data_IF_809089695450
#
_entry.id   IF_809089695450
#
_cell.length_a   1.000
_cell.length_b   1.000
_cell.length_c   1.000
_cell.angle_alpha   90.00
_cell.angle_beta   90.00
_cell.angle_gamma   90.00
#
_symmetry.space_group_name_H-M   'P 1'
#
loop_
_entity.id
_entity.type
_entity.pdbx_description
1 polymer ?
#
# COMPACT_ATOMS: atom_id res chain seq x y z
N UNK A 1 20.62 -21.40 4.92
CA UNK A 1 18.93 -21.23 4.25
C UNK A 1 18.24 -19.75 4.77
N UNK A 2 17.85 -19.58 4.27
CA UNK A 2 17.45 -18.43 4.55
C UNK A 2 16.11 -17.96 5.44
N UNK A 3 16.78 -17.35 6.33
CA UNK A 3 15.50 -17.46 7.56
C UNK A 3 14.04 -17.55 6.98
N UNK A 4 13.75 -16.56 5.74
CA UNK A 4 12.49 -16.55 5.36
C UNK A 4 11.67 -17.82 4.77
N UNK A 5 12.93 -19.28 3.93
CA UNK A 5 12.85 -19.93 3.91
C UNK A 5 12.14 -21.09 4.85
N UNK A 6 12.83 -21.20 5.89
CA UNK A 6 12.70 -21.82 7.09
C UNK A 6 11.24 -21.57 7.21
N UNK A 7 10.99 -20.33 7.31
CA UNK A 7 9.54 -19.80 7.95
C UNK A 7 8.40 -20.23 6.93
N UNK A 8 9.06 -19.68 5.84
CA UNK A 8 7.50 -20.47 4.85
C UNK A 8 7.92 -22.12 4.63
N UNK A 9 8.75 -22.90 5.09
CA UNK A 9 8.49 -24.33 5.04
C UNK A 9 7.86 -24.90 6.47
N UNK A 10 8.04 -24.01 7.57
CA UNK A 10 7.22 -24.14 8.71
C UNK A 10 6.04 -23.73 8.64
N UNK A 11 5.00 -22.98 7.33
CA UNK A 11 3.58 -22.51 7.48
C UNK A 11 2.91 -23.65 6.54
N UNK A 12 3.79 -24.12 5.22
CA UNK A 12 4.09 -25.11 4.10
C UNK A 12 4.90 -26.07 4.35
N UNK A 13 4.23 -27.27 5.60
CA UNK A 13 4.79 -28.35 5.65
C UNK A 13 5.43 -28.99 4.49
N UNK A 14 5.19 -28.92 3.15
CA UNK A 14 5.20 -29.42 2.05
C UNK A 14 5.67 -28.46 1.20
N UNK A 15 7.17 -27.53 1.57
CA UNK A 15 7.75 -26.83 0.31
C UNK A 15 8.48 -27.61 -0.53
N UNK A 16 8.72 -27.31 -1.53
CA UNK A 16 9.68 -28.17 -2.95
C UNK A 16 11.14 -27.39 -2.42
N UNK A 17 11.71 -28.08 -2.34
CA UNK A 17 12.87 -27.56 -2.60
C UNK A 17 13.66 -26.80 -3.49
N UNK A 18 14.83 -25.84 -2.86
CA UNK A 18 15.32 -24.84 -4.13
C UNK A 18 15.42 -25.67 -5.32
N UNK A 19 15.33 -25.33 -6.45
CA UNK A 19 15.61 -26.00 -7.65
C UNK A 19 17.37 -26.17 -8.18
N UNK A 20 18.49 -27.19 -7.93
CA UNK A 20 19.55 -26.56 -8.43
C UNK A 20 19.93 -25.68 -9.95
N UNK A 21 20.93 -25.26 -9.61
CA UNK A 21 20.78 -24.56 -10.98
C UNK A 21 21.53 -24.99 -12.14
N UNK A 22 22.00 -26.31 -12.10
CA UNK A 22 22.59 -27.31 -13.06
C UNK A 22 20.82 -27.78 -13.90
N UNK A 23 20.02 -27.09 -14.31
CA UNK A 23 19.10 -26.88 -15.54
C UNK A 23 17.76 -28.00 -14.99
N UNK A 24 17.53 -27.81 -13.93
CA UNK A 24 15.93 -27.66 -13.26
C UNK A 24 15.28 -26.94 -13.69
N UNK A 25 14.08 -26.89 -14.25
CA UNK A 25 13.16 -26.19 -14.71
C UNK A 25 12.72 -25.02 -13.18
N UNK A 26 12.49 -24.22 -13.32
CA UNK A 26 11.58 -23.61 -12.13
C UNK A 26 10.15 -23.98 -12.23
N UNK A 27 9.93 -24.40 -10.92
CA UNK A 27 8.53 -25.46 -11.36
C UNK A 27 7.60 -24.60 -9.83
N UNK A 28 7.97 -23.53 -9.41
CA UNK A 28 7.33 -23.26 -7.99
C UNK A 28 5.89 -22.57 -8.41
N UNK A 29 5.63 -22.00 -9.30
CA UNK A 29 4.39 -21.43 -9.94
C UNK A 29 3.38 -22.78 -10.53
N UNK A 30 4.33 -23.81 -11.03
CA UNK A 30 3.63 -24.60 -11.22
C UNK A 30 2.96 -25.64 -9.90
N UNK A 31 3.97 -26.03 -8.72
CA UNK A 31 3.34 -26.73 -7.53
C UNK A 31 2.28 -25.56 -7.10
N UNK A 32 2.54 -24.28 -6.77
CA UNK A 32 1.12 -23.81 -5.93
C UNK A 32 -0.17 -23.78 -6.82
N UNK A 33 0.06 -24.33 -8.73
CA UNK A 33 -1.45 -24.30 -8.74
C UNK A 33 -1.82 -25.81 -8.79
N UNK A 34 -0.92 -27.01 -8.42
CA UNK A 34 -1.32 -28.21 -7.86
C UNK A 34 -1.78 -28.28 -6.10
N UNK A 35 -2.05 -26.97 -5.48
CA UNK A 35 -1.95 -27.38 -4.35
C UNK A 35 -3.42 -26.72 -4.09
N UNK A 36 -4.31 -27.66 -3.05
CA UNK A 36 -5.77 -27.36 -2.46
C UNK A 36 -6.05 -26.40 -1.94
N UNK A 37 -7.52 -25.54 -2.29
CA UNK A 37 -7.40 -24.75 -1.69
C UNK A 37 -7.57 -24.65 0.04
N UNK A 38 -7.61 -25.60 0.52
CA UNK A 38 -7.53 -25.99 2.24
C UNK A 38 -5.63 -25.21 2.83
N UNK A 39 -4.45 -25.77 1.51
CA UNK A 39 -3.34 -25.31 1.62
C UNK A 39 -3.19 -23.69 2.09
N UNK A 40 -3.94 -22.77 1.36
CA UNK A 40 -3.60 -21.81 0.94
C UNK A 40 -4.42 -20.64 2.56
N UNK A 41 -5.48 -21.54 2.74
CA UNK A 41 -6.56 -20.79 4.02
C UNK A 41 -5.26 -20.59 5.06
N UNK A 42 -4.53 -20.75 5.85
CA UNK A 42 -3.43 -20.69 6.74
C UNK A 42 -2.92 -19.16 6.56
N UNK A 43 -2.10 -19.21 4.90
CA UNK A 43 -1.39 -18.26 4.35
C UNK A 43 -2.23 -17.13 4.32
N UNK A 44 -3.52 -17.24 3.83
CA UNK A 44 -4.15 -16.02 3.37
C UNK A 44 -4.78 -15.45 5.16
N UNK A 45 -4.83 -16.00 5.68
CA UNK A 45 -5.13 -15.34 6.83
C UNK A 45 -4.16 -14.77 7.60
N UNK A 46 -2.72 -14.60 6.89
CA UNK A 46 -1.56 -13.97 7.04
C UNK A 46 -0.81 -13.21 6.30
N UNK A 47 -1.86 -12.90 5.30
CA UNK A 47 -1.01 -12.70 3.73
C UNK A 47 -0.05 -11.15 3.95
N UNK A 48 -1.19 -10.38 5.53
CA UNK A 48 -0.59 -9.22 5.55
C UNK A 48 0.97 -8.86 6.34
N UNK A 49 1.41 -10.05 7.23
CA UNK A 49 2.15 -10.30 7.34
C UNK A 49 3.17 -11.02 6.29
N UNK A 50 2.86 -11.54 5.40
CA UNK A 50 3.80 -12.41 4.40
C UNK A 50 4.52 -11.17 3.48
N UNK A 51 3.46 -9.77 3.43
CA UNK A 51 3.67 -8.93 2.47
C UNK A 51 5.07 -8.23 2.93
N UNK A 52 4.50 -8.14 4.68
CA UNK A 52 5.65 -7.53 5.29
C UNK A 52 7.15 -8.14 5.21
N UNK A 53 6.91 -9.22 5.46
CA UNK A 53 8.12 -10.24 5.41
C UNK A 53 9.07 -10.04 3.22
N UNK A 54 8.38 -10.32 3.14
CA UNK A 54 8.35 -9.67 1.64
C UNK A 54 9.24 -8.61 1.47
N UNK A 55 8.59 -7.60 2.06
CA UNK A 55 9.08 -6.30 1.77
C UNK A 55 10.80 -6.28 2.54
N UNK A 56 10.79 -6.92 3.97
CA UNK A 56 11.75 -6.59 4.46
C UNK A 56 12.94 -7.22 3.98
N UNK A 57 12.46 -8.79 3.07
CA UNK A 57 13.67 -9.48 2.51
C UNK A 57 13.88 -8.88 1.48
N UNK A 58 13.34 -7.49 0.83
CA UNK A 58 13.77 -7.11 -0.35
C UNK A 58 14.63 -6.29 0.05
N UNK A 59 14.56 -5.37 1.40
CA UNK A 59 15.03 -4.59 1.75
C UNK A 59 16.61 -5.01 2.47
N UNK A 60 16.58 -6.18 2.82
CA UNK A 60 17.95 -6.93 3.13
C UNK A 60 18.83 -7.40 1.99
N UNK A 61 18.36 -7.88 0.69
CA UNK A 61 18.49 -8.08 -0.20
C UNK A 61 19.28 -7.00 -1.20
N UNK A 62 18.40 -5.65 -1.29
CA UNK A 62 18.83 -4.08 -1.22
C UNK A 62 20.46 -4.01 -0.55
N UNK A 63 20.29 -3.92 0.49
CA UNK A 63 21.79 -4.32 1.32
C UNK A 63 23.14 -5.19 1.18
N UNK A 64 22.49 -6.30 1.32
CA UNK A 64 23.50 -7.49 0.69
C UNK A 64 23.91 -7.13 -0.47
N UNK A 65 23.24 -6.79 -1.48
CA UNK A 65 23.99 -6.45 -3.03
C UNK A 65 25.05 -5.34 -2.81
N UNK A 66 24.81 -4.65 -1.74
CA UNK A 66 25.60 -3.07 -1.78
C UNK A 66 27.04 -4.03 -0.73
N UNK A 67 26.99 -4.87 -0.56
CA UNK A 67 27.96 -5.37 0.45
C UNK A 67 29.22 -6.10 -0.57
N UNK A 68 30.27 -5.46 0.38
CA UNK A 68 31.79 -5.66 -0.27
C UNK A 68 32.57 -7.26 -0.58
N UNK A 69 32.03 -7.62 0.43
CA UNK A 69 32.36 -9.38 0.42
C UNK A 69 31.03 -10.39 0.60
N UNK A 70 29.91 -10.07 -0.08
CA UNK A 70 28.79 -10.62 -0.65
C UNK A 70 28.91 -11.62 -0.96
N UNK A 71 28.99 -13.13 -0.73
CA UNK A 71 28.48 -14.42 -1.35
C UNK A 71 27.82 -14.47 -2.03
N UNK A 72 27.79 -14.82 -3.69
CA UNK A 72 27.37 -15.15 -4.55
C UNK A 72 26.48 -16.06 -4.74
N UNK A 73 26.76 -16.78 -4.15
CA UNK A 73 25.57 -18.08 -3.36
C UNK A 73 24.67 -17.94 -2.36
N UNK A 74 25.11 -17.09 -1.40
CA UNK A 74 23.98 -16.24 -0.44
C UNK A 74 22.86 -15.64 -1.34
N UNK A 75 23.51 -14.69 -2.13
CA UNK A 75 22.52 -14.18 -2.68
C UNK A 75 21.32 -14.33 -3.74
N UNK A 76 22.23 -15.41 -4.73
CA UNK A 76 21.59 -16.58 -5.07
C UNK A 76 20.16 -17.52 -4.63
N UNK A 77 20.29 -17.34 -3.33
CA UNK A 77 19.31 -18.11 -2.21
C UNK A 77 18.32 -17.28 -2.28
N UNK A 78 18.95 -15.52 -1.32
CA UNK A 78 17.77 -14.80 -1.17
C UNK A 78 17.17 -14.55 -2.88
N UNK A 79 17.72 -14.23 -3.61
CA UNK A 79 17.20 -14.19 -5.01
C UNK A 79 15.82 -14.91 -4.94
N UNK A 80 16.37 -16.52 -4.94
CA UNK A 80 15.51 -17.25 -5.31
C UNK A 80 13.99 -17.18 -4.11
N UNK A 81 14.67 -16.85 -2.90
CA UNK A 81 13.83 -17.17 -1.88
C UNK A 81 12.36 -15.98 -1.92
N UNK A 82 13.48 -14.73 -2.50
CA UNK A 82 12.36 -13.38 -2.58
C UNK A 82 11.42 -13.42 -3.93
N UNK A 83 12.16 -14.76 -5.23
CA UNK A 83 10.87 -14.96 -5.90
C UNK A 83 9.86 -16.02 -5.75
N UNK A 84 10.29 -17.08 -4.81
CA UNK A 84 8.92 -17.84 -4.29
C UNK A 84 8.30 -17.14 -3.73
N UNK A 85 8.53 -16.10 -2.64
CA UNK A 85 7.54 -15.15 -1.73
C UNK A 85 6.84 -14.63 -2.80
N UNK A 86 7.17 -13.86 -3.74
CA UNK A 86 6.40 -12.99 -4.88
C UNK A 86 5.56 -13.76 -5.62
N UNK A 87 6.07 -15.31 -6.09
CA UNK A 87 5.20 -16.16 -7.32
C UNK A 87 4.11 -16.45 -5.92
N UNK A 88 3.98 -16.93 -4.61
CA UNK A 88 3.04 -17.03 -3.56
C UNK A 88 2.07 -16.19 -3.22
N UNK A 89 2.30 -15.06 -3.01
CA UNK A 89 1.84 -13.87 -2.48
C UNK A 89 1.25 -13.23 -3.78
N UNK A 90 2.00 -13.39 -5.52
CA UNK A 90 0.70 -13.22 -6.43
C UNK A 90 -0.03 -14.25 -6.66
N UNK A 91 0.23 -15.40 -6.61
CA UNK A 91 -1.14 -16.25 -6.23
C UNK A 91 -1.96 -16.11 -5.21
N UNK A 92 -1.89 -15.78 -4.51
CA UNK A 92 -3.01 -15.36 -3.05
C UNK A 92 -3.74 -14.12 -3.62
N UNK A 93 -2.99 -13.06 -3.83
CA UNK A 93 -3.13 -12.04 -4.28
C UNK A 93 -4.56 -11.86 -5.72
N UNK A 94 -4.21 -12.95 -6.88
CA UNK A 94 -4.83 -13.49 -8.03
C UNK A 94 -6.07 -13.88 -7.50
N UNK A 95 -6.17 -15.03 -6.99
CA UNK A 95 -6.89 -16.21 -7.05
C UNK A 95 -7.92 -16.14 -5.79
N UNK A 96 -7.15 -15.69 -5.21
CA UNK A 96 -7.95 -15.89 -3.47
C UNK A 96 -8.36 -14.08 -2.61
N UNK A 97 -7.58 -13.28 -3.08
CA UNK A 97 -7.78 -11.81 -2.44
C UNK A 97 -8.33 -10.85 -3.45
N UNK A 98 -8.57 -10.66 -4.93
CA UNK A 98 -8.93 -10.24 -6.34
C UNK A 98 -8.19 -8.96 -5.92
N UNK A 99 -6.94 -8.62 -6.08
CA UNK A 99 -5.99 -7.38 -6.20
C UNK A 99 -4.76 -7.45 -7.06
N UNK A 100 -5.95 -6.80 -8.51
CA UNK A 100 -4.93 -7.13 -9.55
C UNK A 100 -3.63 -6.45 -9.49
N UNK A 101 -3.85 -5.10 -9.34
CA UNK A 101 -2.35 -4.09 -9.00
C UNK A 101 -1.22 -4.81 -8.00
N UNK A 102 -1.42 -5.60 -7.27
CA UNK A 102 -0.66 -6.47 -6.33
C UNK A 102 0.15 -7.30 -7.05
N UNK A 103 -0.98 -7.94 -7.79
CA UNK A 103 0.15 -8.75 -8.29
C UNK A 103 0.82 -8.41 -9.80
N UNK A 104 0.68 -7.46 -10.59
CA UNK A 104 1.23 -6.85 -11.54
C UNK A 104 2.34 -6.37 -11.05
N UNK A 105 2.43 -5.58 -9.49
CA UNK A 105 3.51 -5.09 -9.21
C UNK A 105 4.87 -6.36 -8.85
N UNK A 106 4.46 -7.72 -7.84
CA UNK A 106 4.97 -8.40 -8.03
C UNK A 106 5.26 -9.46 -9.02
N UNK A 107 4.51 -9.21 -10.52
CA UNK A 107 5.61 -9.83 -11.51
C UNK A 107 6.53 -9.23 -11.85
N UNK A 108 6.33 -7.52 -11.67
CA UNK A 108 7.61 -7.01 -11.97
C UNK A 108 8.87 -7.47 -11.48
N UNK A 109 8.69 -7.86 -10.01
CA UNK A 109 9.40 -8.16 -9.23
C UNK A 109 10.24 -9.49 -9.41
N UNK A 110 9.13 -10.45 -9.93
CA UNK A 110 9.28 -11.42 -10.26
C UNK A 110 9.76 -11.84 -11.94
N UNK A 111 10.21 -10.85 -12.69
CA UNK A 111 10.93 -10.50 -13.95
C UNK A 111 11.89 -9.99 -13.95
N UNK A 112 12.34 -8.96 -12.68
CA UNK A 112 13.79 -8.95 -12.32
C UNK A 112 14.62 -9.54 -11.56
N UNK A 113 13.90 -10.72 -10.91
CA UNK A 113 14.22 -11.99 -9.80
C UNK A 113 14.99 -13.06 -11.10
N UNK A 114 13.91 -13.31 -11.88
CA UNK A 114 14.19 -14.43 -12.98
C UNK A 114 15.54 -13.94 -14.09
N UNK A 115 15.59 -12.60 -14.02
CA UNK A 115 16.63 -12.08 -15.10
C UNK A 115 18.15 -12.46 -14.23
N UNK A 116 17.83 -12.34 -13.11
CA UNK A 116 19.20 -12.27 -12.06
C UNK A 116 19.68 -13.86 -11.81
N UNK A 117 18.65 -14.69 -11.88
CA UNK A 117 18.24 -16.31 -11.85
C UNK A 117 18.75 -17.11 -13.29
N UNK A 118 18.78 -16.64 -14.19
CA UNK A 118 18.84 -16.92 -15.66
C UNK A 118 20.52 -17.01 -15.90
N UNK A 119 20.57 -16.11 -15.27
CA UNK A 119 22.45 -15.58 -15.03
C UNK A 119 23.30 -16.62 -14.67
N UNK A 120 22.85 -17.26 -13.22
CA UNK A 120 23.00 -18.09 -13.04
C UNK A 120 22.96 -19.97 -13.27
N UNK A 121 22.47 -20.26 -14.68
CA UNK A 121 22.08 -21.28 -14.97
C UNK A 121 20.26 -21.69 -14.86
N UNK A 122 19.62 -20.71 -14.06
CA UNK A 122 17.94 -21.27 -13.92
C UNK A 122 17.43 -20.96 -14.79
N UNK A 123 16.35 -21.92 -15.69
CA UNK A 123 15.64 -22.17 -16.04
C UNK A 123 14.10 -21.65 -16.21
N UNK A 124 13.26 -21.05 -16.64
CA UNK A 124 11.95 -20.49 -16.44
C UNK A 124 11.11 -20.37 -17.45
N UNK A 125 9.79 -21.50 -17.51
CA UNK A 125 8.88 -21.19 -18.16
C UNK A 125 8.75 -19.55 -18.86
N UNK A 126 8.13 -19.54 -19.76
CA UNK A 126 7.55 -18.16 -20.18
C UNK A 126 6.82 -17.37 -19.03
N UNK A 127 6.62 -16.42 -18.20
CA UNK A 127 5.62 -15.61 -18.34
C UNK A 127 4.42 -14.72 -18.96
N UNK A 128 3.49 -16.14 -19.20
CA UNK A 128 2.51 -15.89 -20.74
C UNK A 128 1.47 -15.11 -19.90
N UNK A 129 1.12 -15.32 -18.69
CA UNK A 129 -0.71 -14.61 -18.78
C UNK A 129 -0.14 -13.02 -18.77
N UNK A 130 -1.16 -12.63 -19.00
CA UNK A 130 -1.79 -10.58 -18.92
C UNK A 130 -2.28 -10.60 -17.51
N UNK A 131 -2.51 -9.85 -16.55
CA UNK A 131 -3.62 -9.76 -15.48
C UNK A 131 -4.05 -8.75 -16.30
N UNK A 132 -5.44 -8.67 -16.01
CA UNK A 132 -6.52 -7.52 -16.30
C UNK A 132 -6.14 -6.69 -15.24
N UNK A 133 -5.74 -4.87 -15.62
CA UNK A 133 -5.75 -4.13 -14.91
C UNK A 133 -7.11 -3.42 -13.96
N UNK A 134 -6.87 -3.85 -13.00
CA UNK A 134 -8.16 -3.28 -12.07
C UNK A 134 -7.82 -1.65 -12.00
N UNK A 135 -8.86 -1.55 -12.99
CA UNK A 135 -8.94 0.04 -13.36
C UNK A 135 -9.70 0.94 -12.35
N UNK A 136 -10.46 0.51 -12.31
CA UNK A 136 -11.93 1.31 -10.93
C UNK A 136 -11.14 1.69 -9.66
N UNK A 137 -11.15 0.49 -9.26
CA UNK A 137 -10.69 0.29 -8.17
C UNK A 137 -9.51 1.50 -7.01
N UNK A 138 -8.58 1.16 -8.56
CA UNK A 138 -7.09 1.56 -7.78
C UNK A 138 -7.50 2.90 -8.53
N UNK A 139 -7.98 3.44 -9.36
CA UNK A 139 -8.19 5.07 -9.80
C UNK A 139 -8.47 5.61 -9.08
N UNK A 140 -9.91 5.28 -8.44
CA UNK A 140 -10.99 6.11 -7.21
C UNK A 140 -9.81 5.93 -6.03
N UNK A 141 -8.74 5.22 -5.71
CA UNK A 141 -7.91 5.23 -4.42
C UNK A 141 -6.96 6.37 -4.89
N UNK A 142 -6.35 6.30 -5.98
CA UNK A 142 -5.11 7.34 -6.05
C UNK A 142 -5.49 8.69 -6.30
N UNK A 143 -6.95 8.77 -6.84
CA UNK A 143 -7.53 9.96 -6.63
C UNK A 143 -7.86 10.38 -5.51
N UNK A 144 -8.43 9.61 -4.66
CA UNK A 144 -9.16 10.14 -3.28
C UNK A 144 -7.35 10.32 -2.70
N UNK A 145 -6.21 9.52 -2.20
CA UNK A 145 -5.12 9.88 -1.98
C UNK A 145 -4.73 11.20 -2.54
N UNK A 146 -4.91 11.70 -3.44
CA UNK A 146 -4.21 12.94 -4.20
C UNK A 146 -4.80 14.38 -3.62
N UNK A 147 -6.44 13.74 -4.05
CA UNK A 147 -7.21 14.74 -3.67
C UNK A 147 -7.19 15.18 -2.02
N UNK A 148 -7.52 14.01 -1.46
CA UNK A 148 -7.50 14.63 -0.08
C UNK A 148 -6.84 15.35 0.74
N UNK A 149 -5.36 15.84 0.33
CA UNK A 149 -4.57 16.65 1.27
C UNK A 149 -5.48 18.10 0.75
N UNK A 150 -5.34 18.23 -0.64
CA UNK A 150 -6.22 19.62 -0.72
C UNK A 150 -7.44 19.62 -0.48
N UNK A 151 -8.09 18.71 -0.25
CA UNK A 151 -9.44 19.29 0.06
C UNK A 151 -9.33 19.88 1.65
N UNK A 152 -9.03 18.73 2.44
CA UNK A 152 -8.31 19.80 3.99
C UNK A 152 -7.82 20.70 4.07
N UNK A 153 -6.86 20.80 3.27
CA UNK A 153 -6.15 22.36 2.82
C UNK A 153 -7.46 23.24 2.92
N UNK A 154 -8.19 23.11 1.78
CA UNK A 154 -9.39 23.95 1.11
C UNK A 154 -10.12 24.01 2.16
N UNK A 155 -10.80 23.43 3.03
CA UNK A 155 -11.75 23.43 4.18
C UNK A 155 -10.78 24.02 4.97
N UNK A 156 -10.34 23.82 5.80
CA UNK A 156 -9.19 24.32 6.89
C UNK A 156 -9.08 25.94 6.79
N UNK A 157 -8.47 26.50 5.84
CA UNK A 157 -8.11 27.17 5.39
C UNK A 157 -8.88 28.66 4.91
N UNK A 158 -10.46 27.88 4.53
CA UNK A 158 -11.58 28.88 4.20
C UNK A 158 -12.36 28.89 6.17
N UNK A 159 -11.87 28.28 7.04
CA UNK A 159 -12.32 28.63 8.30
C UNK A 159 -11.21 29.53 8.98
N UNK A 160 -10.39 29.56 8.80
CA UNK A 160 -9.25 30.25 8.93
C UNK A 160 -9.71 31.83 8.31
N UNK A 161 -10.14 31.92 7.00
CA UNK A 161 -10.29 33.44 6.11
C UNK A 161 -11.41 33.71 6.64
N UNK A 162 -12.60 33.23 7.08
CA UNK A 162 -13.86 33.14 7.59
C UNK A 162 -13.84 33.89 9.01
N UNK A 163 -12.70 33.14 10.09
CA UNK A 163 -12.37 33.95 11.41
C UNK A 163 -11.62 35.27 11.37
N UNK A 164 -10.53 35.45 10.01
CA UNK A 164 -9.90 37.10 10.14
C UNK A 164 -11.14 37.67 9.27
N UNK A 165 -12.01 37.61 8.47
CA UNK A 165 -13.59 38.36 8.44
C UNK A 165 -14.05 38.63 9.40
N UNK A 166 -13.85 37.91 10.64
CA UNK A 166 -15.58 38.29 11.96
C UNK A 166 -13.98 39.37 12.46
N UNK A 167 -13.03 39.11 12.60
CA UNK A 167 -12.12 39.90 13.57
C UNK A 167 -11.89 41.02 13.16
N UNK A 168 -12.11 41.55 11.43
CA UNK A 168 -11.65 42.80 10.61
C UNK A 168 -13.48 43.23 10.63
N UNK A 169 -14.12 42.90 11.01
CA UNK A 169 -16.08 42.91 10.51
C UNK A 169 -15.87 43.87 9.32
N UNK A 170 -15.52 42.71 8.70
CA UNK A 170 -15.43 43.08 6.95
C UNK A 170 -16.54 42.38 6.12
N UNK A 171 -17.57 41.57 6.80
CA UNK A 171 -18.45 40.78 6.30
C UNK A 171 -18.67 41.25 5.61
N UNK A 172 -18.91 42.12 4.70
CA UNK A 172 -19.86 42.74 3.37
C UNK A 172 -19.10 42.49 2.20
N UNK A 173 -17.82 42.78 2.40
CA UNK A 173 -16.73 42.45 1.12
C UNK A 173 -16.66 40.80 0.58
N UNK A 174 -16.85 40.45 1.38
CA UNK A 174 -16.97 38.90 0.98
C UNK A 174 -18.10 38.05 1.35
N UNK A 175 -19.28 38.55 1.05
CA UNK A 175 -20.79 38.27 1.21
C UNK A 175 -20.91 37.36 -0.06
N UNK A 176 -20.65 37.39 -1.54
CA UNK A 176 -20.33 37.54 -2.60
C UNK A 176 -19.80 36.12 -2.95
N UNK A 177 -18.96 36.35 -2.16
CA UNK A 177 -17.74 34.65 -2.74
C UNK A 177 -18.25 33.36 -1.76
N UNK A 178 -18.71 33.95 -0.40
CA UNK A 178 -19.00 33.12 0.56
C UNK A 178 -20.78 32.53 0.50
N UNK A 179 -21.24 33.17 -0.22
CA UNK A 179 -22.52 32.58 -0.76
C UNK A 179 -22.48 31.47 -1.46
N UNK A 180 -21.38 31.24 -2.50
CA UNK A 180 -20.93 30.10 -3.88
C UNK A 180 -20.06 29.34 -2.99
N UNK A 181 -19.11 29.40 -2.01
CA UNK A 181 -18.03 28.91 -1.56
C UNK A 181 -18.64 27.96 -0.01
N UNK A 182 -19.29 28.58 0.33
CA UNK A 182 -20.21 27.66 1.62
C UNK A 182 -21.31 26.49 1.11
N UNK A 183 -21.96 26.66 0.05
CA UNK A 183 -22.50 25.43 0.00
C UNK A 183 -21.49 24.66 -1.43
N UNK A 184 -20.26 25.01 -1.68
CA UNK A 184 -19.81 24.21 -2.78
C UNK A 184 -19.02 23.21 -1.45
N UNK A 185 -17.86 24.21 -0.54
CA UNK A 185 -17.38 23.00 0.47
C UNK A 185 -18.41 22.02 1.30
N UNK A 186 -19.92 22.48 1.48
CA UNK A 186 -20.54 21.30 2.38
C UNK A 186 -20.82 20.08 1.49
N UNK A 187 -21.14 20.54 0.14
CA UNK A 187 -20.92 19.55 -0.82
C UNK A 187 -19.81 18.53 -1.02
N UNK A 188 -18.74 19.45 -0.61
CA UNK A 188 -17.52 18.27 -1.30
C UNK A 188 -17.16 17.98 0.28
N UNK A 189 -17.61 18.11 1.08
CA UNK A 189 -17.38 17.67 2.69
C UNK A 189 -18.11 16.39 2.88
N UNK A 190 -18.77 15.75 1.68
CA UNK A 190 -19.79 14.57 1.95
C UNK A 190 -19.34 13.54 0.42
N UNK A 191 -19.04 14.91 -0.47
CA UNK A 191 -19.34 13.65 -1.85
C UNK A 191 -17.61 13.12 -1.87
N UNK A 192 -16.84 13.59 -1.51
CA UNK A 192 -15.87 13.27 -1.40
C UNK A 192 -15.42 11.74 -0.73
N UNK A 193 -16.16 11.08 0.00
CA UNK A 193 -16.15 10.28 0.25
C UNK A 193 -17.08 9.28 -0.35
N UNK A 194 -17.84 9.54 -1.11
CA UNK A 194 -18.81 8.76 -1.91
C UNK A 194 -18.09 7.45 -2.78
N UNK A 195 -17.41 7.98 -3.58
CA UNK A 195 -16.16 7.14 -4.94
C UNK A 195 -15.75 5.76 -3.65
N UNK A 196 -14.97 6.27 -2.85
CA UNK A 196 -13.95 5.19 -1.87
C UNK A 196 -14.91 4.26 -1.06
N UNK A 197 -15.87 4.90 -0.27
CA UNK A 197 -17.24 4.16 -0.18
C UNK A 197 -17.71 2.98 -0.89
N UNK A 198 -18.46 3.30 -2.15
CA UNK A 198 -18.81 2.75 -2.98
C UNK A 198 -18.21 1.60 -3.76
N UNK A 199 -16.71 1.83 -3.83
CA UNK A 199 -15.74 0.86 -4.26
C UNK A 199 -15.94 -0.43 -3.12
N UNK A 200 -15.58 0.07 -1.88
CA UNK A 200 -15.55 -0.76 -0.98
C UNK A 200 -16.52 -1.49 -0.05
N UNK A 201 -18.07 -0.72 -0.75
CA UNK A 201 -19.36 -1.40 -0.19
C UNK A 201 -19.27 -2.95 -1.24
N UNK A 202 -19.25 -2.08 -3.33
CA UNK A 202 -19.32 -3.18 -3.88
C UNK A 202 -18.78 -4.18 -3.84
N UNK A 203 -16.88 -4.17 -3.42
CA UNK A 203 -16.15 -5.10 -3.57
C UNK A 203 -16.60 -5.99 -1.58
N UNK A 204 -17.82 -5.02 -1.10
CA UNK A 204 -18.29 -5.98 0.28
C UNK A 204 -19.42 -6.69 -0.43
N UNK A 205 -20.23 -6.50 -0.89
CA UNK A 205 -21.41 -6.64 -1.55
C UNK A 205 -20.96 -7.65 -2.73
N UNK A 206 -19.98 -8.30 -3.07
CA UNK A 206 -19.49 -9.09 -4.16
C UNK A 206 -19.77 -10.59 -3.29
N UNK A 207 -19.37 -10.91 -2.04
CA UNK A 207 -18.90 -11.28 -0.93
C UNK A 207 -19.91 -11.98 0.08
N UNK A 208 -20.59 -10.69 -0.04
CA UNK A 208 -22.10 -11.10 0.68
C UNK A 208 -23.13 -11.76 -0.27
N UNK A 209 -23.09 -11.50 -1.80
CA UNK A 209 -23.91 -12.28 -2.63
C UNK A 209 -22.89 -13.07 -3.60
N UNK A 210 -22.27 -14.27 -2.92
CA UNK A 210 -21.56 -15.24 -4.10
C UNK A 210 -21.71 -15.94 -5.27
N UNK A 211 -21.24 -15.28 -6.43
CA UNK A 211 -21.51 -15.89 -7.71
C UNK A 211 -20.53 -16.20 -8.47
N UNK A 212 -20.44 -17.45 -9.34
CA UNK A 212 -19.71 -17.37 -10.02
C UNK A 212 -19.24 -16.53 -11.76
N UNK A 213 -20.03 -15.61 -11.80
CA UNK A 213 -20.36 -14.67 -12.57
C UNK A 213 -19.02 -13.57 -12.62
N UNK A 214 -18.93 -13.04 -10.93
CA UNK A 214 -17.67 -12.21 -10.78
C UNK A 214 -16.62 -12.69 -9.98
N UNK A 215 -16.84 -14.14 -9.42
CA UNK A 215 -15.63 -14.79 -8.64
C UNK A 215 -15.05 -15.76 -9.48
N UNK A 216 -14.01 -15.94 -9.00
CA UNK A 216 -12.87 -17.27 -9.66
C UNK A 216 -13.24 -18.83 -8.61
N UNK A 217 -13.65 -19.56 -9.05
CA UNK A 217 -13.82 -20.84 -8.76
C UNK A 217 -13.01 -20.99 -7.41
N UNK A 218 -11.68 -20.61 -7.12
CA UNK A 218 -10.98 -20.83 -6.22
C UNK A 218 -11.15 -19.90 -4.91
N UNK A 219 -11.79 -18.56 -5.06
CA UNK A 219 -12.15 -17.17 -4.28
C UNK A 219 -13.31 -17.86 -3.89
N UNK A 220 -14.25 -18.61 -4.27
CA UNK A 220 -15.34 -19.32 -3.94
C UNK A 220 -15.40 -20.21 -3.14
N UNK A 221 -14.15 -21.23 -3.23
CA UNK A 221 -14.10 -22.24 -2.88
C UNK A 221 -13.51 -22.04 -1.14
N UNK A 222 -13.30 -20.58 -1.13
CA UNK A 222 -12.81 -20.32 0.45
C UNK A 222 -13.54 -20.62 1.73
N UNK A 223 -15.01 -20.95 0.66
CA UNK A 223 -16.56 -20.34 1.70
C UNK A 223 -16.36 -18.92 2.25
N UNK A 224 -17.45 -18.26 2.75
CA UNK A 224 -18.44 -17.24 2.85
C UNK A 224 -17.49 -16.98 4.37
N UNK A 225 -17.43 -16.93 5.15
CA UNK A 225 -16.69 -16.84 6.35
C UNK A 225 -14.95 -16.36 6.12
N UNK A 226 -14.50 -17.03 5.60
CA UNK A 226 -13.25 -16.54 5.31
C UNK A 226 -13.17 -15.22 4.81
N UNK A 227 -13.85 -15.39 3.02
CA UNK A 227 -13.64 -14.61 2.42
C UNK A 227 -14.09 -12.84 3.01
N UNK A 228 -14.98 -13.43 3.40
CA UNK A 228 -15.87 -11.77 4.60
C UNK A 228 -14.47 -11.66 5.62
N UNK A 229 -13.99 -12.57 6.64
CA UNK A 229 -13.04 -12.20 6.89
C UNK A 229 -12.11 -11.51 6.22
N UNK A 230 -11.07 -12.22 5.20
CA UNK A 230 -10.41 -11.72 4.52
C UNK A 230 -10.32 -10.12 4.11
N UNK A 231 -11.81 -9.73 3.25
CA UNK A 231 -11.58 -8.38 2.89
C UNK A 231 -12.28 -7.54 4.00
N UNK A 232 -12.87 -7.86 5.15
CA UNK A 232 -12.97 -7.13 6.29
C UNK A 232 -11.95 -6.54 6.99
N UNK A 233 -10.57 -7.38 7.11
CA UNK A 233 -9.55 -7.62 7.76
C UNK A 233 -8.55 -5.83 6.92
N UNK A 234 -8.82 -5.75 5.77
CA UNK A 234 -8.34 -4.83 4.64
C UNK A 234 -8.96 -4.06 4.35
N UNK A 235 -10.16 -3.83 4.89
CA UNK A 235 -11.14 -2.47 4.54
C UNK A 235 -11.80 -1.97 5.54
N UNK A 236 -12.13 -2.57 6.72
CA UNK A 236 -13.19 -2.17 7.86
C UNK A 236 -12.41 -0.77 8.36
N UNK A 237 -11.32 -0.41 8.27
CA UNK A 237 -11.08 1.09 8.50
C UNK A 237 -11.57 2.25 7.94
N UNK A 238 -11.24 1.88 6.39
CA UNK A 238 -11.43 2.66 5.17
C UNK A 238 -13.11 3.13 5.28
N UNK A 239 -14.08 1.44 5.38
CA UNK A 239 -15.25 1.77 5.42
C UNK A 239 -15.79 2.59 6.85
N UNK A 240 -15.38 2.24 7.60
CA UNK A 240 -15.55 2.63 9.33
C UNK A 240 -16.12 4.39 8.87
N UNK A 241 -14.57 4.90 8.37
CA UNK A 241 -13.75 6.02 8.05
C UNK A 241 -15.19 7.07 7.27
N UNK A 242 -15.46 6.14 6.10
CA UNK A 242 -15.98 7.25 5.28
C UNK A 242 -17.50 6.97 5.81
N UNK A 243 -17.70 6.18 6.20
CA UNK A 243 -19.22 5.97 6.28
C UNK A 243 -19.67 6.89 7.70
N UNK A 244 -19.33 7.05 8.52
CA UNK A 244 -19.61 7.88 9.37
C UNK A 244 -19.35 9.36 9.13
N UNK A 245 -18.18 9.72 8.23
CA UNK A 245 -17.91 11.18 7.58
C UNK A 245 -18.73 11.68 6.93
N UNK A 246 -19.15 10.49 5.57
CA UNK A 246 -20.27 11.07 4.78
C UNK A 246 -21.53 10.70 5.24
N UNK A 247 -22.04 9.94 6.17
CA UNK A 247 -23.45 10.45 7.08
C UNK A 247 -23.61 11.82 8.11
N UNK A 248 -22.55 12.27 8.48
CA UNK A 248 -22.29 13.56 9.17
C UNK A 248 -22.32 14.26 8.58
N UNK A 249 -21.55 14.08 6.80
CA UNK A 249 -21.83 15.32 5.86
C UNK A 249 -22.49 15.63 5.67
N UNK A 250 -23.53 14.48 5.29
CA UNK A 250 -24.90 14.84 5.40
C UNK A 250 -26.05 15.41 5.72
N UNK A 251 -25.94 15.33 7.06
CA UNK A 251 -26.72 15.72 8.19
C UNK A 251 -25.93 17.20 8.01
N UNK A 252 -24.86 17.72 8.49
CA UNK A 252 -24.49 19.00 8.07
C UNK A 252 -25.24 19.73 7.27
N UNK A 253 -25.23 19.02 6.12
CA UNK A 253 -25.26 19.91 4.56
C UNK A 253 -26.79 20.01 4.28
N UNK A 254 -27.79 18.92 5.62
CA UNK A 254 -29.36 18.90 5.04
C UNK A 254 -30.12 19.24 6.13
N UNK A 255 -29.34 18.96 7.48
CA UNK A 255 -30.36 18.24 8.47
C UNK A 255 -29.91 19.81 9.40
N UNK A 256 -28.47 19.94 9.76
CA UNK A 256 -28.30 20.60 10.84
C UNK A 256 -27.40 21.91 10.37
N UNK A 257 -28.59 22.34 9.62
CA UNK A 257 -28.57 23.85 8.71
C UNK A 257 -29.02 24.98 9.99
N UNK A 258 -28.67 26.04 9.74
CA UNK A 258 -29.44 27.43 10.04
C UNK A 258 -29.29 27.47 11.46
N UNK A 259 -30.61 27.58 12.75
CA UNK A 259 -30.33 27.49 14.01
C UNK A 259 -29.43 26.62 14.29
N UNK A 260 -29.60 25.33 13.74
CA UNK A 260 -29.25 23.82 14.30
C UNK A 260 -27.51 23.78 14.12
N UNK A 261 -26.71 24.87 13.39
CA UNK A 261 -25.74 24.88 12.71
C UNK A 261 -24.68 24.72 13.79
N UNK A 262 -24.98 24.83 14.93
CA UNK A 262 -24.06 25.11 15.96
C UNK A 262 -24.19 23.17 17.15
N UNK A 263 -25.05 22.98 16.29
CA UNK A 263 -24.88 21.07 16.61
C UNK A 263 -24.02 20.43 15.74
N UNK A 264 -24.00 20.61 14.52
CA UNK A 264 -22.91 20.13 13.64
C UNK A 264 -21.54 20.09 13.96
N UNK A 265 -21.29 21.85 14.60
CA UNK A 265 -20.42 22.03 14.98
C UNK A 265 -19.88 20.66 16.40
N UNK A 266 -20.51 20.76 16.77
CA UNK A 266 -20.25 19.95 18.14
C UNK A 266 -19.94 18.65 17.09
N UNK A 267 -21.08 18.40 16.76
CA UNK A 267 -20.71 16.55 15.93
C UNK A 267 -19.39 16.47 15.23
N UNK A 268 -18.88 17.10 14.67
CA UNK A 268 -18.04 17.51 13.82
C UNK A 268 -17.07 17.12 14.98
N UNK A 269 -16.73 18.10 16.13
CA UNK A 269 -15.53 18.11 17.31
C UNK A 269 -15.38 16.24 17.56
N UNK A 270 -16.73 15.93 18.01
CA UNK A 270 -16.81 14.39 18.30
C UNK A 270 -16.06 13.54 17.00
N UNK A 271 -16.47 13.83 15.85
CA UNK A 271 -15.49 13.01 14.49
C UNK A 271 -14.33 12.94 14.87
N UNK A 272 -14.13 14.26 15.17
CA UNK A 272 -12.03 14.17 15.13
C UNK A 272 -11.76 13.38 16.35
N UNK A 273 -12.70 13.31 17.76
CA UNK A 273 -12.25 11.93 18.43
C UNK A 273 -12.37 10.82 17.93
N UNK A 274 -13.53 10.41 17.27
CA UNK A 274 -13.12 9.28 16.49
C UNK A 274 -12.35 8.95 15.81
N UNK A 275 -11.50 9.68 14.95
CA UNK A 275 -10.83 10.12 14.62
C UNK A 275 -9.47 9.38 15.31
N UNK A 276 -9.24 9.66 16.42
CA UNK A 276 -8.15 9.81 17.58
C UNK A 276 -8.39 7.97 17.64
N UNK A 277 -9.52 7.68 18.17
CA UNK A 277 -9.93 6.20 18.32
C UNK A 277 -9.70 5.36 17.02
N UNK A 278 -9.59 5.73 16.47
CA UNK A 278 -9.74 4.80 14.66
C UNK A 278 -8.18 4.95 14.84
N UNK A 279 -7.35 5.81 14.81
CA UNK A 279 -6.24 6.05 14.24
C UNK A 279 -5.03 4.93 15.71
N UNK A 280 -6.07 5.29 16.99
CA UNK A 280 -5.17 4.73 18.06
C UNK A 280 -5.42 3.21 17.49
N UNK A 281 -6.50 2.50 17.64
CA UNK A 281 -6.58 1.28 16.96
C UNK A 281 -5.88 0.41 16.15
N UNK A 282 -5.80 0.89 14.98
CA UNK A 282 -4.86 1.05 13.88
C UNK A 282 -4.09 0.82 14.01
N UNK A 283 -3.12 2.16 15.11
CA UNK A 283 -1.64 1.82 15.52
C UNK A 283 -1.41 0.70 16.07
N UNK A 284 -2.22 0.20 17.15
CA UNK A 284 -2.31 -1.01 18.17
C UNK A 284 -1.99 -2.17 16.93
N UNK A 285 -3.35 -2.27 16.18
CA UNK A 285 -3.33 -3.31 15.85
C UNK A 285 -1.86 -3.61 14.98
N UNK A 286 -1.62 -2.81 13.88
CA UNK A 286 -0.32 -2.95 13.19
C UNK A 286 0.52 -2.67 14.12
N UNK A 287 1.14 -2.49 15.12
CA UNK A 287 2.46 -2.61 15.83
C UNK A 287 2.35 -4.03 16.91
N UNK A 288 1.20 -4.60 17.14
CA UNK A 288 0.92 -5.84 17.43
C UNK A 288 0.78 -7.16 16.60
N UNK A 289 0.60 -6.70 15.60
CA UNK A 289 1.07 -7.76 14.75
C UNK A 289 2.56 -7.68 14.12
N UNK A 290 2.99 -6.55 14.07
CA UNK A 290 4.85 -6.46 13.80
C UNK A 290 5.94 -6.98 14.92
N UNK A 291 4.85 -6.44 16.26
CA UNK A 291 6.09 -6.96 17.56
C UNK A 291 5.68 -8.56 17.70
N UNK A 292 4.50 -9.55 17.00
CA UNK A 292 4.34 -10.49 17.28
C UNK A 292 5.42 -11.02 15.95
N UNK A 293 5.77 -10.62 14.98
CA UNK A 293 6.47 -11.14 13.84
C UNK A 293 7.68 -11.25 14.53
N UNK A 294 8.23 -9.66 15.20
CA UNK A 294 9.42 -10.13 15.69
C UNK A 294 9.88 -10.90 16.92
N UNK A 295 8.86 -11.17 17.68
CA UNK A 295 9.02 -12.49 18.91
C UNK A 295 9.03 -13.35 18.14
N UNK A 296 8.65 -14.26 16.88
CA UNK A 296 8.70 -15.41 15.88
C UNK A 296 10.00 -15.87 15.95
N UNK A 297 10.51 -14.62 15.23
CA UNK A 297 11.88 -14.40 14.45
C UNK A 297 13.14 -14.21 15.59
N UNK A 298 12.76 -13.61 16.79
CA UNK A 298 13.55 -13.97 17.69
C UNK A 298 13.96 -15.31 18.48
N UNK A 299 12.52 -16.08 18.62
CA UNK A 299 12.44 -17.27 19.29
C UNK A 299 12.55 -18.26 18.40
N UNK A 300 12.93 -18.13 17.23
CA UNK A 300 13.61 -19.14 15.87
C UNK A 300 15.29 -18.68 15.99
N UNK A 301 15.51 -17.34 16.68
CA UNK A 301 17.24 -17.20 16.25
C UNK A 301 17.31 -18.48 17.84
N UNK A 302 17.07 -18.02 19.31
CA UNK A 302 17.15 -18.86 20.03
C UNK A 302 16.87 -20.10 19.89
N UNK A 303 16.59 -20.67 19.25
CA UNK A 303 16.68 -22.44 18.26
C UNK A 303 17.67 -22.30 17.73
N UNK A 304 17.35 -22.09 16.46
CA UNK A 304 19.03 -22.25 15.49
C UNK A 304 20.10 -22.19 16.65
N UNK A 305 20.21 -21.33 17.78
CA UNK A 305 21.47 -21.43 18.44
C UNK A 305 21.83 -22.31 20.06
N UNK A 306 20.60 -22.87 20.41
CA UNK A 306 20.51 -24.31 20.84
C UNK A 306 20.89 -25.40 20.17
N UNK A 307 20.86 -25.38 18.61
CA UNK A 307 21.12 -26.60 17.90
C UNK A 307 22.25 -26.61 17.24
N UNK A 308 22.95 -25.23 17.35
CA UNK A 308 24.44 -25.30 17.29
C UNK A 308 24.44 -24.65 15.62
N UNK A 309 23.60 -24.04 15.53
CA UNK A 309 23.73 -23.34 13.63
C UNK A 309 24.39 -22.26 13.38
N UNK A 310 25.48 -21.73 13.99
CA UNK A 310 25.86 -20.39 14.48
C UNK A 310 25.63 -19.51 12.62
N UNK A 311 25.69 -20.15 11.87
CA UNK A 311 25.55 -19.55 9.93
C UNK A 311 24.14 -18.99 10.38
N UNK A 312 23.65 -19.72 10.15
CA UNK A 312 21.52 -19.39 10.08
C UNK A 312 21.33 -18.99 11.04
N UNK A 313 21.90 -18.94 12.38
CA UNK A 313 21.42 -17.47 13.11
C UNK A 313 21.77 -16.60 12.91
N UNK A 314 23.17 -16.26 12.20
CA UNK A 314 23.92 -14.98 11.91
C UNK A 314 22.67 -14.38 10.77
N UNK A 315 22.46 -15.16 9.69
CA UNK A 315 21.93 -15.04 8.85
C UNK A 315 20.04 -14.36 9.45
N UNK A 316 19.56 -15.24 10.36
CA UNK A 316 18.10 -14.56 11.18
C UNK A 316 18.27 -13.41 12.10
N UNK A 317 19.28 -13.43 12.33
CA UNK A 317 19.77 -11.76 12.74
C UNK A 317 19.67 -10.86 11.97
N UNK A 318 20.56 -10.55 10.85
CA UNK A 318 20.56 -9.80 9.84
C UNK A 318 19.40 -9.52 9.27
N UNK A 319 18.53 -10.49 8.77
CA UNK A 319 17.44 -10.07 8.59
C UNK A 319 16.17 -9.39 9.55
N UNK A 320 16.48 -10.08 10.69
CA UNK A 320 15.92 -9.36 11.91
C UNK A 320 15.95 -7.94 12.14
N UNK A 321 17.60 -7.15 12.25
CA UNK A 321 17.94 -5.97 11.81
C UNK A 321 17.15 -5.16 10.88
N UNK A 322 16.68 -5.81 9.67
CA UNK A 322 15.85 -5.07 8.56
C UNK A 322 14.31 -5.17 9.20
N UNK A 323 14.16 -6.26 9.72
CA UNK A 323 12.78 -6.47 10.43
C UNK A 323 12.42 -4.97 11.59
N UNK A 324 13.60 -4.49 12.39
CA UNK A 324 13.01 -3.88 13.29
C UNK A 324 13.32 -2.44 12.76
N UNK A 325 14.17 -2.22 11.46
CA UNK A 325 14.25 -0.99 10.69
C UNK A 325 12.92 -0.59 10.41
N UNK A 326 11.71 -1.83 9.98
CA UNK A 326 11.11 -1.60 9.22
C UNK A 326 9.88 -1.11 10.44
N UNK A 327 9.94 -2.28 11.66
CA UNK A 327 8.96 -1.56 12.68
C UNK A 327 9.43 -0.30 13.42
N UNK A 328 10.46 0.41 13.19
CA UNK A 328 10.63 1.67 13.92
C UNK A 328 9.77 2.44 12.78
N UNK A 329 10.21 2.38 11.51
CA UNK A 329 9.16 3.42 10.40
C UNK A 329 7.92 3.02 10.63
N UNK A 330 7.42 2.17 10.87
CA UNK A 330 5.84 1.99 11.07
C UNK A 330 5.74 2.59 12.47
N UNK A 331 6.24 2.65 13.30
CA UNK A 331 6.24 3.08 14.99
C UNK A 331 5.89 4.71 14.53
N UNK A 332 7.14 5.14 13.95
CA UNK A 332 6.89 6.81 14.03
C UNK A 332 5.75 7.08 12.77
N UNK A 333 5.91 6.34 11.55
CA UNK A 333 4.46 6.53 10.29
C UNK A 333 3.44 6.81 11.46
N UNK A 334 3.20 5.59 12.36
CA UNK A 334 1.77 5.22 13.02
C UNK A 334 1.49 6.31 14.42
N UNK A 335 2.29 6.68 15.15
CA UNK A 335 2.81 7.94 16.27
C UNK A 335 1.77 9.14 15.74
N UNK A 336 2.97 9.32 14.16
CA UNK A 336 2.74 10.93 13.70
C UNK A 336 1.10 10.69 12.65
N UNK A 337 0.57 9.53 12.92
CA UNK A 337 -0.71 9.80 12.51
C UNK A 337 -1.82 10.01 13.80
N UNK A 338 -0.88 9.36 15.06
CA UNK A 338 -1.92 9.62 15.81
C UNK A 338 -2.13 11.05 16.58
N UNK A 339 -0.78 11.53 16.36
CA UNK A 339 -0.68 12.59 17.06
C UNK A 339 -1.07 13.77 16.16
N UNK A 340 -0.72 13.95 14.86
CA UNK A 340 -1.36 14.58 13.48
C UNK A 340 -2.81 15.06 13.79
N UNK A 341 -3.86 13.89 14.43
CA UNK A 341 -5.04 13.72 14.29
C UNK A 341 -5.73 14.15 15.84
N UNK A 342 -4.77 13.71 16.89
CA UNK A 342 -4.85 14.55 18.15
C UNK A 342 -4.80 16.24 18.36
N UNK A 343 -3.45 16.42 17.53
CA UNK A 343 -3.51 18.32 17.77
C UNK A 343 -4.65 18.44 16.63
N UNK A 344 -5.14 18.17 15.47
CA UNK A 344 -6.05 18.34 14.89
C UNK A 344 -7.70 18.78 15.61
N UNK A 345 -8.18 17.65 16.68
CA UNK A 345 -8.83 17.20 17.05
C UNK A 345 -8.71 18.66 18.67
N UNK A 346 -7.62 18.99 19.12
CA UNK A 346 -7.63 20.00 20.02
C UNK A 346 -8.09 21.36 19.71
N UNK A 347 -7.07 21.48 18.32
CA UNK A 347 -7.56 22.53 17.51
C UNK A 347 -9.09 22.94 16.57
N UNK A 348 -9.74 21.48 16.86
CA UNK A 348 -11.44 21.62 16.48
C UNK A 348 -12.15 22.05 17.69
N UNK A 349 -11.67 21.59 18.81
CA UNK A 349 -12.11 21.80 20.08
C UNK A 349 -12.18 23.22 20.43
N UNK A 350 -11.22 24.36 19.92
CA UNK A 350 -11.19 25.84 19.85
C UNK A 350 -12.17 26.31 19.18
N UNK A 351 -12.57 25.06 18.03
CA UNK A 351 -13.68 25.86 16.87
C UNK A 351 -15.16 25.72 17.38
N UNK A 352 -15.54 25.27 18.41
CA UNK A 352 -16.56 25.11 19.30
C UNK A 352 -17.24 26.48 19.72
N UNK A 353 -18.37 26.37 19.20
CA UNK A 353 -19.64 27.85 19.70
C UNK A 353 -19.38 28.25 20.77
N UNK A 354 -18.87 27.90 22.12
CA UNK A 354 -19.19 27.98 23.29
C UNK A 354 -17.80 28.85 23.45
N UNK A 355 -16.64 28.00 22.90
CA UNK A 355 -15.79 28.90 22.69
C UNK A 355 -15.30 30.39 22.19
N UNK A 356 -16.20 30.21 21.43
CA UNK A 356 -16.33 31.18 20.36
C UNK A 356 -16.82 32.68 21.05
N UNK A 357 -17.65 31.93 22.18
CA UNK A 357 -18.46 33.00 22.33
C UNK A 357 -17.35 33.82 23.87
N UNK A 358 -16.37 33.83 24.00
CA UNK A 358 -15.17 34.04 24.85
C UNK A 358 -14.40 35.54 24.14
N UNK A 359 -14.75 34.91 22.80
CA UNK A 359 -14.24 36.36 21.77
C UNK A 359 -13.62 35.96 20.03
N UNK A 360 -13.29 37.29 19.52
CA UNK A 360 -13.73 36.42 17.74
C UNK A 360 -11.79 36.44 17.78
N UNK A 361 -11.06 36.59 18.96
CA UNK A 361 -9.59 35.83 18.69
C UNK A 361 -9.41 34.20 18.67
N UNK A 362 -10.74 34.04 19.52
CA UNK A 362 -10.13 32.14 19.50
C UNK A 362 -10.26 31.08 18.30
N UNK A 363 -11.66 31.65 17.73
CA UNK A 363 -11.78 31.12 16.57
C UNK A 363 -10.51 31.59 15.29
N UNK A 364 -9.77 32.67 15.56
CA UNK A 364 -8.47 33.23 14.58
C UNK A 364 -7.45 32.40 14.96
N UNK A 365 -7.00 31.96 16.18
CA UNK A 365 -6.26 31.34 16.62
C UNK A 365 -6.53 29.55 16.52
N UNK A 366 -7.53 29.24 16.64
CA UNK A 366 -8.04 27.78 15.81
C UNK A 366 -8.47 27.69 14.37
N UNK A 367 -8.67 28.61 13.86
CA UNK A 367 -8.25 28.52 12.36
C UNK A 367 -6.51 28.41 11.80
N UNK A 368 -5.80 29.39 12.13
CA UNK A 368 -4.81 29.15 12.09
C UNK A 368 -3.95 28.16 12.63
N UNK A 369 -4.49 27.45 13.47
CA UNK A 369 -3.55 26.71 14.49
C UNK A 369 -4.09 25.31 12.72
N UNK A 370 -5.13 25.30 12.74
CA UNK A 370 -5.54 23.89 11.69
C UNK A 370 -5.00 23.67 10.11
N UNK A 371 -4.92 24.78 9.88
CA UNK A 371 -4.06 25.37 8.62
C UNK A 371 -2.40 24.67 8.72
N UNK A 372 -1.88 25.21 10.11
CA UNK A 372 -0.66 25.32 10.07
C UNK A 372 -0.54 23.83 10.49
N UNK A 373 -0.97 22.91 11.27
CA UNK A 373 -0.83 21.46 11.36
C UNK A 373 -1.05 20.76 10.39
N UNK A 374 -2.00 20.77 9.42
CA UNK A 374 -2.14 20.48 7.94
C UNK A 374 -0.98 20.37 7.04
N UNK A 375 -0.10 21.93 7.04
CA UNK A 375 0.97 21.75 6.25
C UNK A 375 2.13 21.45 7.01
N UNK A 376 2.32 21.29 8.16
CA UNK A 376 3.58 20.82 8.91
C UNK A 376 3.11 19.16 8.72
N UNK A 377 1.42 19.13 9.64
CA UNK A 377 1.71 17.68 8.88
C UNK A 377 2.08 16.84 7.81
N UNK A 378 1.57 17.38 6.54
CA UNK A 378 1.99 17.17 5.59
C UNK A 378 3.42 16.85 5.02
N UNK A 379 4.34 17.81 5.29
CA UNK A 379 5.75 18.11 5.67
C UNK A 379 6.24 17.37 6.07
N UNK A 380 5.96 16.99 7.94
CA UNK A 380 6.49 15.55 8.16
C UNK A 380 6.15 14.20 7.84
N UNK A 381 4.86 13.99 6.90
CA UNK A 381 4.63 12.85 6.69
C UNK A 381 5.37 12.49 4.91
N UNK A 382 5.94 13.53 4.27
CA UNK A 382 6.47 13.34 3.41
C UNK A 382 7.69 13.24 3.49
N UNK A 383 8.50 13.64 4.81
CA UNK A 383 9.76 13.70 5.68
C UNK A 383 9.86 12.67 5.73
N UNK A 384 9.22 11.78 6.10
CA UNK A 384 9.05 10.60 6.67
C UNK A 384 9.19 9.17 5.32
N UNK A 385 8.36 9.69 4.77
CA UNK A 385 8.14 8.33 3.55
C UNK A 385 9.70 8.66 3.16
N UNK A 386 10.56 9.77 2.53
CA UNK A 386 11.69 9.74 2.10
C UNK A 386 13.00 8.96 3.19
N UNK A 387 12.27 8.32 4.53
CA UNK A 387 12.99 7.88 5.36
C UNK A 387 12.70 6.55 5.10
N UNK A 388 11.28 5.88 4.71
CA UNK A 388 11.27 4.01 4.32
C UNK A 388 12.20 3.39 3.73
N UNK A 389 12.37 2.43 4.44
CA UNK A 389 13.29 1.19 4.12
C UNK A 389 13.08 1.15 2.80
N UNK A 390 14.09 0.98 1.77
CA UNK A 390 14.39 0.63 0.02
C UNK A 390 13.07 -0.80 0.24
N UNK A 391 11.73 -1.19 0.09
CA UNK A 391 10.77 -2.22 -0.56
C UNK A 391 10.98 -2.16 -2.21
N UNK A 392 11.76 -1.28 -3.27
CA UNK A 392 11.23 -1.09 -4.32
C UNK A 392 12.76 -1.82 -4.90
N UNK A 393 12.33 -3.54 -5.41
CA UNK A 393 13.44 -4.26 -6.15
C UNK A 393 13.54 -3.48 -7.46
N UNK A 394 12.38 -2.66 -8.22
CA UNK A 394 12.89 -1.94 -9.69
C UNK A 394 14.07 -0.69 -9.30
N UNK A 395 14.03 -0.27 -7.97
CA UNK A 395 15.08 0.91 -7.89
C UNK A 395 15.94 -0.03 -8.17
N UNK A 396 16.38 -1.12 -7.49
CA UNK A 396 17.91 -1.68 -7.84
C UNK A 396 18.43 -1.79 -8.94
N UNK A 397 17.49 -2.04 -10.07
CA UNK A 397 18.02 -2.11 -11.44
C UNK A 397 18.61 -1.11 -12.15
N UNK A 398 18.18 0.00 -11.41
CA UNK A 398 18.87 1.30 -11.90
C UNK A 398 20.03 1.76 -10.57
N UNK A 399 19.69 1.44 -9.74
CA UNK A 399 20.44 2.57 -8.59
C UNK A 399 22.52 1.08 -8.69
N UNK A 400 21.97 -0.22 -8.64
CA UNK A 400 23.14 -0.99 -8.77
C UNK A 400 23.55 -1.86 -10.16
N UNK A 401 23.34 -1.45 -11.23
CA UNK A 401 23.66 -2.37 -12.46
C UNK A 401 25.05 -2.43 -12.31
N UNK A 402 26.00 -1.58 -11.84
CA UNK A 402 27.85 -1.57 -11.83
C UNK A 402 27.91 -2.81 -11.01
N UNK A 403 27.31 -2.64 -9.73
CA UNK A 403 27.35 -4.16 -8.94
C UNK A 403 27.09 -5.13 -9.04
N UNK A 404 25.76 -5.51 -10.28
CA UNK A 404 25.28 -6.28 -10.24
C UNK A 404 25.92 -7.28 -11.41
N UNK A 405 26.88 -5.95 -12.65
CA UNK A 405 27.95 -6.46 -13.69
C UNK A 405 28.77 -7.36 -12.82
N UNK A 406 29.26 -6.29 -11.46
CA UNK A 406 30.65 -7.07 -10.38
C UNK A 406 30.49 -8.38 -10.07
N UNK A 407 29.24 -8.16 -9.77
CA UNK A 407 29.21 -9.81 -9.36
C UNK A 407 28.73 -11.01 -10.29
N UNK A 408 28.80 -10.50 -11.78
CA UNK A 408 28.26 -11.76 -12.87
C UNK A 408 27.15 -11.73 -12.63
N UNK A 409 26.02 -11.29 -12.20
CA UNK A 409 25.02 -11.41 -12.36
C UNK A 409 23.68 -10.66 -13.17
N UNK A 410 25.30 -10.34 -14.24
CA UNK A 410 24.57 -9.60 -15.54
C UNK A 410 25.57 -9.69 -16.51
N UNK A 411 25.38 -10.68 -17.70
CA UNK A 411 26.48 -11.00 -18.86
C UNK A 411 26.38 -9.42 -19.32
N UNK A 412 27.31 -8.57 -19.48
CA UNK A 412 27.47 -7.49 -20.85
C UNK A 412 26.42 -8.06 -21.74
N UNK A 413 25.39 -7.36 -22.34
CA UNK A 413 24.54 -7.87 -23.67
C UNK A 413 25.72 -7.67 -24.59
N UNK A 414 26.01 -8.77 -24.92
CA UNK A 414 27.03 -8.91 -26.32
C UNK A 414 26.29 -8.27 -26.91
N UNK A 415 26.36 -7.07 -27.79
CA UNK A 415 25.66 -6.31 -28.76
C UNK A 415 25.53 -7.21 -29.58
N UNK A 416 24.20 -7.68 -29.93
CA UNK A 416 23.93 -8.68 -31.04
C UNK A 416 24.07 -7.99 -32.51
N UNK A 417 25.22 -8.97 -32.94
CA UNK A 417 25.97 -8.17 -34.36
C UNK A 417 24.55 -8.02 -35.39
N UNK A 418 24.05 -6.57 -35.76
CA UNK A 418 22.99 -6.45 -36.24
C UNK A 418 22.97 -8.26 -37.56
N UNK A 419 22.08 -8.76 -37.89
CA UNK A 419 21.85 -9.51 -38.67
C UNK A 419 22.08 -8.64 -39.70
N UNK A 420 23.14 -8.72 -40.86
CA UNK A 420 23.21 -8.35 -42.10
C UNK A 420 21.70 -8.69 -42.92
N UNK A 421 20.69 -8.48 -42.71
CA UNK A 421 19.39 -8.67 -43.74
C UNK A 421 19.82 -8.02 -44.88
N UNK A 422 19.76 -8.49 -46.18
CA UNK A 422 20.40 -7.86 -47.63
C UNK A 422 18.74 -6.82 -47.25
N UNK A 423 19.37 -5.55 -47.96
CA UNK A 423 18.66 -4.53 -48.24
C UNK A 423 17.79 -5.28 -49.74
N UNK A 424 16.77 -5.61 -49.65
CA UNK A 424 16.02 -5.26 -50.53
C UNK A 424 15.18 -3.75 -50.45
N UNK A 425 15.39 -3.59 -51.64
CA UNK A 425 14.68 -2.27 -51.96
C UNK A 425 13.37 -2.39 -52.78
N UNK A 426 12.42 -2.14 -52.05
CA UNK A 426 10.90 -1.96 -52.44
C UNK A 426 10.61 -1.31 -52.04
N UNK A 427 10.25 0.14 -52.87
CA UNK A 427 9.21 1.09 -52.38
C UNK A 427 8.14 0.44 -53.51
N UNK A 428 7.00 0.81 -53.19
CA UNK A 428 5.93 0.83 -54.03
C UNK A 428 5.66 2.16 -53.48
N UNK A 429 5.18 2.49 -54.86
CA UNK A 429 4.05 3.96 -54.77
C UNK A 429 2.83 4.36 -54.09
N UNK A 430 2.85 5.40 -53.77
CA UNK A 430 1.58 5.96 -53.34
C UNK A 430 0.39 5.77 -53.90
N UNK A 431 -1.06 4.92 -53.25
CA UNK A 431 -2.09 5.15 -53.88
C UNK A 431 -2.57 6.97 -54.24
N UNK A 432 -3.29 7.08 -55.06
CA UNK A 432 -3.80 8.10 -55.62
C UNK A 432 -4.72 8.79 -54.48
N UNK A 433 -4.92 10.17 -54.06
CA UNK A 433 -5.96 10.92 -53.05
C UNK A 433 -7.38 10.81 -54.60
N UNK A 434 -8.33 10.36 -53.87
CA UNK A 434 -9.55 10.85 -55.01
C UNK A 434 -11.09 10.59 -54.04
N UNK A 435 -11.63 11.30 -53.44
CA UNK A 435 -12.99 12.44 -53.34
C UNK A 435 -14.05 11.59 -52.85
N UNK A 436 -14.49 12.24 -51.58
CA UNK A 436 -16.11 12.71 -51.03
C UNK A 436 -17.40 11.70 -51.35
N UNK A 437 -18.36 11.94 -50.66
CA UNK A 437 -19.17 11.89 -50.57
C UNK A 437 -19.74 10.16 -49.70
N UNK A 438 -20.73 10.22 -48.64
CA UNK A 438 -21.76 11.31 -47.76
C UNK A 438 -22.04 11.01 -46.61
#
# INVERSE_FOLDING_TARGET
MTALMYRLQTMMKTLPPLPNPDGASWSFSDYLNQQPVAFFRPLLKKHLVLTIEYSVLCAQLSSDLLRKNASIEEITEQVASALMMSELLAHLYRHYLNVPREVERLRKDQLFYQKLLKARGYQFTSLSEQVEPDTFTQKVRTMTASSNWLRLFVVRSKRFIDAIVQVLKRVEDIKPVTRFVNPALSYLSWVFFIPRLAANMLVMGKHFYPSNRWMSKEELALGVSTRMQLHFQRRWFELGNDSVWLIAGLLNCFVLVGPLAPVGAYMTTVLFAYDILLAAIRASIELGRLERLRQEHVRHIQQLEQEDKPEDAEEARRYLMHLDARILFEKKRLLLSVANTTVLFLAMVLTVPFLASFGPFIPLIAGALLVTITIAGFLAFSALEKQRPSDKVAQLEISHAATLTRLGLFAPEIPEKPSETPDYDENPLPPPVGLITS
#
